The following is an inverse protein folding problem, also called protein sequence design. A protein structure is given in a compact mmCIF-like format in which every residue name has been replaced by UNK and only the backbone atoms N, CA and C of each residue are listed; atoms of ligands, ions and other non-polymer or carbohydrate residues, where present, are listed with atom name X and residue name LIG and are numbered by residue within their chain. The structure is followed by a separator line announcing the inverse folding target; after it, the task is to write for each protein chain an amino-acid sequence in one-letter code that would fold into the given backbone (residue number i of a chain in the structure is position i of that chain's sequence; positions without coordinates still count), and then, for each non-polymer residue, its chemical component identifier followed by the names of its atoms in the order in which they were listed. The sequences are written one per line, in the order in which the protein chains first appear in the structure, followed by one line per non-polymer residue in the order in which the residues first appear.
data_IF_073827025324
#
_entry.id   IF_073827025324
#
_cell.length_a   1.000
_cell.length_b   1.000
_cell.length_c   1.000
_cell.angle_alpha   90.00
_cell.angle_beta   90.00
_cell.angle_gamma   90.00
#
_symmetry.space_group_name_H-M   'P 1'
#
loop_
_entity.id
_entity.type
_entity.pdbx_description
1 polymer ?
2 non-polymer ?
3 water ?
#
# COMPACT_ATOMS: atom_id res chain seq x y z
N UNK A 1 -12.36 20.85 23.16
CA UNK A 1 -11.32 19.92 22.75
C UNK A 1 -10.16 20.67 22.09
N UNK A 2 -8.97 20.05 22.10
CA UNK A 2 -7.81 20.69 21.50
C UNK A 2 -7.89 20.73 19.98
N UNK A 3 -8.77 19.93 19.37
CA UNK A 3 -8.92 19.89 17.93
C UNK A 3 -10.39 20.05 17.57
N UNK A 4 -10.64 20.68 16.43
CA UNK A 4 -11.99 21.00 15.97
C UNK A 4 -12.21 20.33 14.62
N UNK A 5 -13.05 19.30 14.60
CA UNK A 5 -13.37 18.60 13.36
C UNK A 5 -14.10 19.52 12.40
N UNK A 6 -13.79 19.39 11.10
CA UNK A 6 -14.41 20.21 10.08
C UNK A 6 -15.08 19.34 9.01
N UNK A 7 -14.52 18.16 8.75
CA UNK A 7 -15.06 17.32 7.68
C UNK A 7 -14.51 15.91 7.80
N UNK A 8 -15.34 14.95 7.40
CA UNK A 8 -14.91 13.56 7.33
C UNK A 8 -14.15 13.34 6.02
N UNK A 9 -12.98 12.71 6.13
CA UNK A 9 -12.16 12.38 4.97
C UNK A 9 -11.96 10.89 4.79
N UNK A 10 -12.43 10.07 5.73
CA UNK A 10 -12.25 8.63 5.61
C UNK A 10 -13.05 7.83 6.61
N UNK A 11 -13.56 6.68 6.17
CA UNK A 11 -14.34 5.78 7.02
C UNK A 11 -14.01 4.35 6.61
N UNK A 12 -14.03 3.44 7.58
CA UNK A 12 -13.83 2.04 7.26
C UNK A 12 -13.54 1.23 8.51
N UNK A 13 -13.00 0.03 8.29
CA UNK A 13 -12.73 -0.88 9.39
C UNK A 13 -11.54 -0.41 10.22
N UNK A 14 -10.75 0.54 9.72
CA UNK A 14 -9.65 1.09 10.50
C UNK A 14 -10.11 2.13 11.51
N UNK A 15 -11.28 2.72 11.30
CA UNK A 15 -11.76 3.81 12.13
C UNK A 15 -12.31 4.93 11.27
N UNK A 16 -12.79 6.00 11.90
CA UNK A 16 -13.31 7.16 11.18
C UNK A 16 -12.30 8.28 11.25
N UNK A 17 -11.89 8.79 10.09
CA UNK A 17 -10.86 9.82 9.99
C UNK A 17 -11.52 11.16 9.72
N UNK A 18 -11.01 12.20 10.36
CA UNK A 18 -11.55 13.55 10.23
C UNK A 18 -10.44 14.53 9.86
N UNK A 19 -10.82 15.57 9.12
CA UNK A 19 -9.98 16.73 8.91
C UNK A 19 -10.33 17.74 9.99
N UNK A 20 -9.31 18.23 10.70
CA UNK A 20 -9.56 19.05 11.88
C UNK A 20 -8.55 20.19 11.97
N UNK A 21 -8.88 21.17 12.79
CA UNK A 21 -8.03 22.31 13.06
C UNK A 21 -7.26 22.09 14.36
N UNK A 22 -5.93 22.23 14.29
CA UNK A 22 -5.08 22.16 15.48
C UNK A 22 -5.13 23.51 16.18
N UNK A 23 -6.14 23.67 17.04
CA UNK A 23 -6.43 24.95 17.68
C UNK A 23 -5.24 25.50 18.44
N UNK A 24 -4.41 24.61 19.00
CA UNK A 24 -3.25 25.05 19.78
C UNK A 24 -2.00 25.26 18.94
N UNK A 25 -1.94 24.71 17.73
CA UNK A 25 -0.72 24.81 16.92
C UNK A 25 -0.95 25.62 15.64
N UNK A 26 -1.55 26.79 15.77
CA UNK A 26 -1.66 27.72 14.65
C UNK A 26 -2.81 27.48 13.71
N UNK A 27 -3.77 26.64 14.06
CA UNK A 27 -4.89 26.39 13.18
C UNK A 27 -4.55 25.54 11.97
N UNK A 28 -3.50 24.74 12.05
CA UNK A 28 -3.11 23.88 10.95
C UNK A 28 -4.08 22.70 10.85
N UNK A 29 -4.30 22.25 9.62
CA UNK A 29 -5.15 21.09 9.38
C UNK A 29 -4.45 19.82 9.81
N UNK A 30 -5.16 18.97 10.56
CA UNK A 30 -4.63 17.69 11.03
C UNK A 30 -5.67 16.62 10.74
N UNK A 31 -5.23 15.37 10.85
CA UNK A 31 -6.08 14.21 10.58
C UNK A 31 -6.34 13.49 11.91
N UNK A 32 -7.59 13.53 12.36
CA UNK A 32 -8.00 12.84 13.57
C UNK A 32 -8.48 11.44 13.23
N UNK A 33 -8.32 10.52 14.18
CA UNK A 33 -8.72 9.13 14.00
C UNK A 33 -8.96 8.52 15.38
N UNK A 34 -10.08 7.82 15.54
CA UNK A 34 -10.46 7.24 16.82
C UNK A 34 -10.52 5.72 16.71
N UNK A 35 -10.06 5.05 17.77
CA UNK A 35 -10.03 3.59 17.85
C UNK A 35 -10.87 3.14 19.04
N UNK A 36 -11.37 1.90 18.96
CA UNK A 36 -12.36 1.42 19.91
C UNK A 36 -11.71 0.79 21.14
N UNK A 37 -12.54 0.47 22.12
CA UNK A 37 -12.06 -0.10 23.38
C UNK A 37 -12.00 -1.62 23.30
N UNK A 45 -7.67 -3.62 26.97
CA UNK A 45 -6.80 -4.29 25.99
C UNK A 45 -5.33 -3.91 26.15
N UNK A 46 -4.43 -4.87 25.91
CA UNK A 46 -3.00 -4.63 25.96
C UNK A 46 -2.31 -4.77 24.61
N UNK A 47 -2.92 -5.45 23.63
CA UNK A 47 -2.34 -5.51 22.29
C UNK A 47 -2.38 -4.15 21.60
N UNK A 48 -3.30 -3.28 22.01
CA UNK A 48 -3.32 -1.92 21.46
C UNK A 48 -2.19 -1.09 22.06
N UNK A 49 -1.88 -1.32 23.34
CA UNK A 49 -0.72 -0.69 23.96
C UNK A 49 0.54 -0.99 23.17
N UNK A 50 0.62 -2.22 22.64
CA UNK A 50 1.78 -2.63 21.86
C UNK A 50 1.87 -1.87 20.55
N UNK A 51 0.79 -1.85 19.77
CA UNK A 51 0.81 -1.24 18.44
C UNK A 51 0.92 0.28 18.50
N UNK A 52 0.58 0.89 19.64
CA UNK A 52 0.72 2.33 19.77
C UNK A 52 2.17 2.72 20.05
N UNK A 53 2.85 1.95 20.91
CA UNK A 53 4.25 2.25 21.21
C UNK A 53 5.12 2.13 19.97
N UNK A 54 4.77 1.20 19.07
CA UNK A 54 5.48 1.09 17.80
C UNK A 54 5.26 2.34 16.97
N UNK A 55 4.01 2.80 16.88
CA UNK A 55 3.72 4.02 16.12
C UNK A 55 4.48 5.22 16.68
N UNK A 56 4.54 5.34 18.01
CA UNK A 56 5.31 6.43 18.59
C UNK A 56 6.81 6.22 18.45
N UNK A 57 7.25 4.97 18.25
CA UNK A 57 8.67 4.71 18.07
C UNK A 57 9.12 5.07 16.65
N UNK A 58 8.34 4.69 15.64
CA UNK A 58 8.69 5.08 14.26
C UNK A 58 8.62 6.59 14.09
N UNK A 59 7.82 7.27 14.90
CA UNK A 59 7.75 8.73 14.84
C UNK A 59 9.04 9.37 15.30
N UNK A 60 9.77 8.72 16.22
CA UNK A 60 11.05 9.26 16.65
C UNK A 60 12.02 9.40 15.50
N UNK A 61 11.87 8.57 14.46
CA UNK A 61 12.70 8.67 13.28
C UNK A 61 12.22 9.77 12.32
N UNK A 62 10.94 10.12 12.37
CA UNK A 62 10.35 11.15 11.51
C UNK A 62 10.71 10.91 10.05
N UNK A 63 10.28 9.77 9.54
CA UNK A 63 10.61 9.42 8.17
C UNK A 63 9.79 10.28 7.20
N UNK A 64 10.42 10.84 6.16
CA UNK A 64 9.70 11.73 5.25
C UNK A 64 8.62 11.05 4.43
N UNK A 65 8.58 9.73 4.40
CA UNK A 65 7.60 9.00 3.57
C UNK A 65 6.56 8.28 4.41
N UNK A 66 6.38 8.69 5.67
CA UNK A 66 5.28 8.21 6.50
C UNK A 66 4.62 9.43 7.13
N UNK A 67 3.30 9.35 7.32
CA UNK A 67 2.56 10.48 7.85
C UNK A 67 2.96 10.69 9.30
N UNK A 68 3.25 11.94 9.66
CA UNK A 68 3.77 12.24 10.99
C UNK A 68 2.67 12.20 12.03
N UNK A 69 3.01 11.68 13.21
CA UNK A 69 2.09 11.54 14.32
C UNK A 69 2.29 12.71 15.28
N UNK A 70 1.29 13.58 15.39
CA UNK A 70 1.40 14.77 16.22
C UNK A 70 0.98 14.55 17.66
N UNK A 71 0.04 13.65 17.92
CA UNK A 71 -0.47 13.50 19.28
C UNK A 71 -1.21 12.18 19.40
N UNK A 72 -1.38 11.74 20.65
CA UNK A 72 -2.16 10.56 21.01
C UNK A 72 -2.92 10.88 22.28
N UNK A 73 -4.24 10.63 22.29
CA UNK A 73 -5.09 11.03 23.40
C UNK A 73 -5.98 9.87 23.86
N UNK A 74 -6.63 10.09 25.00
CA UNK A 74 -7.57 9.13 25.54
C UNK A 74 -8.93 9.78 25.80
N UNK A 83 -12.30 6.70 22.78
CA UNK A 83 -11.43 5.96 23.69
C UNK A 83 -9.96 6.30 23.41
N UNK A 84 -9.62 6.37 22.12
CA UNK A 84 -8.25 6.61 21.68
C UNK A 84 -8.27 7.47 20.43
N UNK A 85 -7.56 8.60 20.46
CA UNK A 85 -7.51 9.54 19.35
C UNK A 85 -6.08 9.66 18.83
N UNK A 86 -5.93 9.64 17.51
CA UNK A 86 -4.63 9.64 16.84
C UNK A 86 -4.57 10.83 15.90
N UNK A 87 -3.67 11.78 16.18
CA UNK A 87 -3.54 13.00 15.40
C UNK A 87 -2.36 12.85 14.45
N UNK A 88 -2.60 13.11 13.16
CA UNK A 88 -1.58 13.02 12.14
C UNK A 88 -1.47 14.34 11.40
N UNK A 89 -0.39 14.49 10.64
CA UNK A 89 -0.27 15.64 9.75
C UNK A 89 -1.22 15.46 8.58
N UNK A 90 -2.11 16.43 8.37
CA UNK A 90 -3.02 16.36 7.25
C UNK A 90 -2.27 16.66 5.95
N UNK A 91 -2.38 15.75 5.00
CA UNK A 91 -1.87 15.94 3.65
C UNK A 91 -3.07 15.99 2.71
N UNK A 92 -3.06 16.99 1.83
CA UNK A 92 -4.27 17.50 1.19
C UNK A 92 -5.04 16.47 0.38
N UNK A 93 -4.37 15.48 -0.19
CA UNK A 93 -5.08 14.50 -1.03
C UNK A 93 -4.34 13.17 -1.03
N UNK A 94 -5.06 12.12 -1.44
CA UNK A 94 -4.50 10.79 -1.52
C UNK A 94 -4.12 10.46 -2.95
N UNK A 95 -3.60 9.24 -3.15
CA UNK A 95 -3.18 8.82 -4.48
C UNK A 95 -4.38 8.65 -5.41
N UNK A 96 -5.52 8.19 -4.88
CA UNK A 96 -6.65 7.87 -5.73
C UNK A 96 -7.28 9.13 -6.32
N UNK A 97 -7.23 10.26 -5.61
CA UNK A 97 -7.70 11.52 -6.15
C UNK A 97 -6.61 12.27 -6.91
N UNK A 98 -5.35 11.89 -6.72
CA UNK A 98 -4.30 12.44 -7.56
C UNK A 98 -4.37 11.87 -8.96
N UNK A 99 -4.53 10.55 -9.08
CA UNK A 99 -4.65 9.92 -10.39
C UNK A 99 -5.90 10.35 -11.11
N UNK A 100 -6.96 10.67 -10.37
CA UNK A 100 -8.17 11.22 -10.99
C UNK A 100 -7.87 12.54 -11.68
N UNK A 101 -7.34 13.51 -10.92
CA UNK A 101 -7.16 14.87 -11.41
C UNK A 101 -5.95 15.05 -12.31
N UNK A 102 -5.11 14.02 -12.47
CA UNK A 102 -3.90 14.22 -13.27
C UNK A 102 -4.28 14.35 -14.74
N UNK A 103 -3.63 15.24 -15.50
CA UNK A 103 -4.04 15.48 -16.89
C UNK A 103 -3.62 14.33 -17.80
N UNK A 104 -4.13 14.40 -19.04
CA UNK A 104 -3.84 13.44 -20.09
C UNK A 104 -2.45 13.71 -20.68
N UNK A 105 -1.75 12.66 -21.15
CA UNK A 105 -2.25 11.27 -21.19
C UNK A 105 -1.82 10.43 -20.00
N UNK A 106 -1.52 11.05 -18.86
CA UNK A 106 -1.26 10.30 -17.66
C UNK A 106 -0.14 10.91 -16.85
N UNK A 107 0.46 10.08 -16.00
CA UNK A 107 1.51 10.53 -15.09
C UNK A 107 2.84 10.54 -15.84
N UNK A 108 3.65 11.59 -15.69
CA UNK A 108 4.95 11.61 -16.37
C UNK A 108 5.81 10.42 -15.95
N UNK A 109 6.59 9.92 -16.90
CA UNK A 109 7.35 8.68 -16.68
C UNK A 109 8.30 8.80 -15.49
N UNK A 110 8.86 9.98 -15.26
CA UNK A 110 9.74 10.16 -14.11
C UNK A 110 8.98 10.49 -12.84
N UNK A 111 7.76 11.00 -12.95
CA UNK A 111 6.94 11.18 -11.75
C UNK A 111 6.58 9.83 -11.14
N UNK A 112 6.38 8.81 -11.98
CA UNK A 112 6.20 7.45 -11.49
C UNK A 112 7.46 6.98 -10.77
N UNK A 113 8.61 7.13 -11.44
CA UNK A 113 9.87 6.64 -10.88
C UNK A 113 10.17 7.28 -9.53
N UNK A 114 9.87 8.58 -9.39
CA UNK A 114 10.13 9.25 -8.13
C UNK A 114 9.15 8.80 -7.05
N UNK A 115 7.85 8.82 -7.35
CA UNK A 115 6.85 8.37 -6.39
C UNK A 115 7.08 6.91 -6.00
N UNK A 116 7.50 6.07 -6.95
CA UNK A 116 7.79 4.68 -6.64
C UNK A 116 8.94 4.57 -5.64
N UNK A 117 9.96 5.41 -5.80
CA UNK A 117 11.09 5.38 -4.89
C UNK A 117 10.67 5.84 -3.49
N UNK A 118 9.89 6.92 -3.40
CA UNK A 118 9.37 7.33 -2.10
C UNK A 118 8.53 6.23 -1.48
N UNK A 119 7.76 5.52 -2.30
CA UNK A 119 6.96 4.41 -1.81
C UNK A 119 7.85 3.30 -1.25
N UNK A 120 8.88 2.91 -2.02
CA UNK A 120 9.74 1.82 -1.56
C UNK A 120 10.59 2.24 -0.37
N UNK A 121 10.86 3.54 -0.20
CA UNK A 121 11.59 4.00 0.97
C UNK A 121 10.72 3.92 2.23
N UNK A 122 9.47 4.36 2.13
CA UNK A 122 8.57 4.27 3.27
C UNK A 122 8.31 2.83 3.66
N UNK A 123 8.10 1.97 2.66
CA UNK A 123 7.89 0.56 2.94
C UNK A 123 9.14 -0.07 3.55
N UNK A 124 10.31 0.26 3.00
CA UNK A 124 11.56 -0.26 3.54
C UNK A 124 11.76 0.17 4.99
N UNK A 125 11.49 1.45 5.28
CA UNK A 125 11.53 1.91 6.66
C UNK A 125 10.56 1.12 7.54
N UNK A 126 9.35 0.86 7.03
CA UNK A 126 8.39 0.09 7.80
C UNK A 126 8.84 -1.36 7.95
N UNK A 127 9.40 -1.95 6.90
CA UNK A 127 9.81 -3.35 6.98
C UNK A 127 11.07 -3.53 7.83
N UNK A 128 11.99 -2.57 7.75
CA UNK A 128 13.22 -2.67 8.52
C UNK A 128 12.96 -2.65 10.02
N UNK A 129 11.88 -1.98 10.44
CA UNK A 129 11.44 -2.00 11.82
C UNK A 129 10.40 -3.08 12.09
N UNK A 130 10.30 -4.07 11.20
CA UNK A 130 9.41 -5.22 11.36
C UNK A 130 7.96 -4.79 11.56
N UNK A 131 7.48 -3.95 10.65
CA UNK A 131 6.08 -3.55 10.59
C UNK A 131 5.57 -3.84 9.19
N UNK A 132 4.47 -4.58 9.10
CA UNK A 132 3.83 -4.90 7.83
C UNK A 132 2.56 -4.05 7.70
N UNK A 133 2.44 -3.35 6.56
CA UNK A 133 1.27 -2.52 6.30
C UNK A 133 0.01 -3.35 6.18
N UNK A 134 0.06 -4.42 5.39
CA UNK A 134 -1.00 -5.42 5.34
C UNK A 134 -2.21 -4.95 4.53
N UNK A 135 -2.25 -3.68 4.16
CA UNK A 135 -3.34 -3.16 3.35
C UNK A 135 -2.88 -1.97 2.52
N UNK A 136 -1.77 -2.14 1.81
CA UNK A 136 -1.18 -1.07 1.02
C UNK A 136 -2.01 -0.85 -0.24
N UNK A 137 -2.63 0.32 -0.36
CA UNK A 137 -3.52 0.61 -1.48
C UNK A 137 -3.51 2.12 -1.71
N UNK A 138 -4.00 2.56 -2.88
CA UNK A 138 -3.95 4.01 -3.19
C UNK A 138 -4.65 4.89 -2.18
N UNK A 139 -5.69 4.37 -1.50
CA UNK A 139 -6.39 5.20 -0.53
C UNK A 139 -5.55 5.50 0.70
N UNK A 140 -4.54 4.68 1.00
CA UNK A 140 -3.64 4.98 2.11
C UNK A 140 -2.41 5.76 1.69
N UNK A 141 -2.12 5.79 0.39
CA UNK A 141 -0.97 6.51 -0.14
C UNK A 141 -1.39 7.96 -0.36
N UNK A 142 -0.71 8.87 0.31
CA UNK A 142 -1.07 10.28 0.31
C UNK A 142 0.00 11.10 -0.40
N UNK A 143 -0.43 12.17 -1.06
CA UNK A 143 0.45 13.02 -1.86
C UNK A 143 0.38 14.44 -1.33
N UNK A 144 1.52 14.95 -0.86
CA UNK A 144 1.61 16.33 -0.38
C UNK A 144 1.45 17.30 -1.53
N UNK A 145 1.01 18.53 -1.21
CA UNK A 145 1.00 19.61 -2.19
C UNK A 145 2.34 19.73 -2.90
N UNK A 146 3.44 19.40 -2.22
CA UNK A 146 4.73 19.39 -2.89
C UNK A 146 4.91 18.17 -3.78
N UNK A 147 4.07 17.15 -3.62
CA UNK A 147 4.19 15.92 -4.38
C UNK A 147 4.87 14.79 -3.66
N UNK A 148 4.94 14.83 -2.33
CA UNK A 148 5.62 13.80 -1.56
C UNK A 148 4.66 12.67 -1.21
N UNK A 149 5.17 11.45 -1.20
CA UNK A 149 4.41 10.27 -0.84
C UNK A 149 4.54 10.05 0.66
N UNK A 150 3.42 10.07 1.37
CA UNK A 150 3.40 9.84 2.81
C UNK A 150 2.43 8.71 3.12
N UNK A 151 2.95 7.63 3.67
CA UNK A 151 2.14 6.44 3.96
C UNK A 151 1.31 6.66 5.22
N UNK A 152 0.13 6.06 5.24
CA UNK A 152 -0.78 6.14 6.37
C UNK A 152 -1.48 4.81 6.56
N UNK A 153 -2.22 4.71 7.67
CA UNK A 153 -3.07 3.55 7.95
C UNK A 153 -2.25 2.26 8.07
N UNK A 154 -1.35 2.25 9.06
CA UNK A 154 -0.52 1.09 9.31
C UNK A 154 -0.22 1.01 10.80
N UNK A 155 0.30 -0.14 11.21
CA UNK A 155 0.75 -0.34 12.57
C UNK A 155 -0.39 -0.40 13.57
N UNK A 156 -1.62 -0.48 13.07
CA UNK A 156 -2.79 -0.51 13.95
C UNK A 156 -3.82 -1.41 13.31
N UNK A 157 -4.36 -2.34 14.08
CA UNK A 157 -5.35 -3.28 13.57
C UNK A 157 -6.72 -3.03 14.21
N UNK A 171 -14.31 -3.13 1.76
CA UNK A 171 -13.17 -4.02 1.59
C UNK A 171 -12.82 -4.13 0.11
N UNK A 172 -11.54 -3.94 -0.20
CA UNK A 172 -11.04 -4.04 -1.57
C UNK A 172 -9.93 -5.08 -1.60
N UNK A 173 -10.16 -6.16 -2.34
CA UNK A 173 -9.17 -7.21 -2.50
C UNK A 173 -8.24 -6.97 -3.68
N UNK A 174 -8.38 -5.84 -4.38
CA UNK A 174 -7.66 -5.64 -5.64
C UNK A 174 -6.16 -5.55 -5.46
N UNK A 175 -5.68 -5.37 -4.22
CA UNK A 175 -4.27 -5.21 -3.94
C UNK A 175 -3.75 -6.27 -2.98
N UNK A 176 -4.55 -7.28 -2.67
CA UNK A 176 -4.11 -8.34 -1.77
C UNK A 176 -3.11 -9.23 -2.47
N UNK A 177 -2.10 -9.67 -1.72
CA UNK A 177 -1.13 -10.60 -2.25
C UNK A 177 -1.79 -11.96 -2.44
N UNK A 178 -1.26 -12.80 -3.33
CA UNK A 178 -1.84 -14.15 -3.51
C UNK A 178 -1.79 -14.99 -2.24
N UNK A 179 -0.78 -14.81 -1.40
CA UNK A 179 -0.68 -15.61 -0.18
C UNK A 179 -1.65 -15.15 0.89
N UNK A 180 -2.11 -13.90 0.84
CA UNK A 180 -3.17 -13.48 1.75
C UNK A 180 -4.51 -14.05 1.28
N UNK A 181 -4.76 -13.98 -0.03
CA UNK A 181 -5.97 -14.58 -0.58
C UNK A 181 -6.04 -16.07 -0.26
N UNK A 182 -4.95 -16.80 -0.52
CA UNK A 182 -4.91 -18.22 -0.21
C UNK A 182 -4.90 -18.47 1.29
N UNK A 183 -4.58 -17.47 2.10
CA UNK A 183 -4.54 -17.56 3.56
C UNK A 183 -3.44 -18.51 4.01
N UNK A 184 -2.18 -18.18 3.70
CA UNK A 184 -1.04 -18.94 4.19
C UNK A 184 -0.08 -18.05 4.96
N UNK A 185 0.62 -17.13 4.29
CA UNK A 185 1.57 -16.24 4.94
C UNK A 185 1.09 -14.80 4.86
N UNK A 186 1.49 -14.00 5.83
CA UNK A 186 1.13 -12.58 5.90
C UNK A 186 2.34 -11.75 6.31
N UNK A 187 3.47 -12.00 5.68
CA UNK A 187 4.73 -11.35 6.00
C UNK A 187 4.94 -10.11 5.16
N UNK A 188 6.18 -9.60 5.16
CA UNK A 188 6.47 -8.37 4.44
C UNK A 188 6.32 -8.45 2.92
N UNK A 189 6.52 -9.60 2.24
CA UNK A 189 6.24 -9.63 0.80
C UNK A 189 4.80 -9.29 0.45
N UNK A 190 3.87 -9.37 1.41
CA UNK A 190 2.48 -8.99 1.16
C UNK A 190 2.41 -7.55 0.68
N UNK A 191 3.20 -6.66 1.29
CA UNK A 191 3.15 -5.26 0.88
C UNK A 191 3.83 -5.04 -0.46
N UNK A 192 4.77 -5.91 -0.85
CA UNK A 192 5.47 -5.73 -2.12
C UNK A 192 4.61 -6.16 -3.31
N UNK A 193 3.69 -7.10 -3.11
CA UNK A 193 2.73 -7.41 -4.17
C UNK A 193 1.84 -6.20 -4.43
N UNK A 194 1.38 -5.56 -3.37
CA UNK A 194 0.56 -4.36 -3.52
C UNK A 194 1.31 -3.27 -4.27
N UNK A 195 2.61 -3.12 -3.97
CA UNK A 195 3.44 -2.15 -4.69
C UNK A 195 3.41 -2.42 -6.19
N UNK A 196 3.34 -3.71 -6.57
CA UNK A 196 3.19 -4.04 -7.99
C UNK A 196 1.89 -3.54 -8.56
N UNK A 197 0.78 -3.71 -7.83
CA UNK A 197 -0.51 -3.26 -8.33
C UNK A 197 -0.57 -1.74 -8.40
N UNK A 198 0.12 -1.05 -7.48
CA UNK A 198 0.19 0.41 -7.55
C UNK A 198 1.11 0.85 -8.67
N UNK A 199 2.22 0.13 -8.87
CA UNK A 199 3.13 0.41 -9.98
C UNK A 199 2.38 0.37 -11.31
N UNK A 200 1.59 -0.68 -11.53
CA UNK A 200 0.86 -0.80 -12.79
C UNK A 200 -0.28 0.19 -12.88
N UNK A 201 -0.86 0.60 -11.75
CA UNK A 201 -1.92 1.59 -11.78
C UNK A 201 -1.40 3.00 -12.07
N UNK A 202 -0.11 3.25 -11.86
CA UNK A 202 0.47 4.54 -12.23
C UNK A 202 0.81 4.62 -13.71
N UNK A 203 0.54 3.56 -14.47
CA UNK A 203 0.59 3.61 -15.94
C UNK A 203 -0.79 3.41 -16.55
N UNK A 204 -1.66 2.68 -15.85
CA UNK A 204 -3.02 2.43 -16.31
C UNK A 204 -4.01 3.48 -15.85
N UNK A 205 -3.78 4.08 -14.68
CA UNK A 205 -4.77 4.89 -13.98
C UNK A 205 -6.08 4.13 -13.78
N UNK A 206 -5.97 2.82 -13.58
CA UNK A 206 -7.09 1.94 -13.27
C UNK A 206 -6.53 0.68 -12.66
N UNK A 207 -7.24 0.07 -11.71
CA UNK A 207 -6.68 -1.12 -11.03
C UNK A 207 -6.39 -2.25 -12.01
N UNK A 208 -5.26 -2.92 -11.79
CA UNK A 208 -4.84 -4.02 -12.65
C UNK A 208 -5.70 -5.26 -12.43
N UNK A 209 -5.59 -5.85 -11.24
CA UNK A 209 -6.40 -7.00 -10.86
C UNK A 209 -7.57 -6.51 -10.04
N UNK A 210 -8.77 -6.60 -10.60
CA UNK A 210 -9.98 -6.05 -9.97
C UNK A 210 -11.00 -7.17 -9.86
N UNK A 211 -10.98 -7.86 -8.73
CA UNK A 211 -11.87 -8.98 -8.50
C UNK A 211 -12.97 -8.65 -7.51
N UNK A 212 -14.06 -9.42 -7.60
CA UNK A 212 -15.21 -9.24 -6.73
C UNK A 212 -15.21 -10.17 -5.52
N UNK A 213 -14.21 -11.03 -5.39
CA UNK A 213 -14.07 -11.92 -4.24
C UNK A 213 -12.64 -12.40 -4.19
N UNK A 214 -12.29 -13.10 -3.10
CA UNK A 214 -10.93 -13.59 -2.97
C UNK A 214 -10.65 -14.73 -3.95
N UNK A 215 -11.67 -15.53 -4.28
CA UNK A 215 -11.45 -16.58 -5.28
C UNK A 215 -11.43 -15.99 -6.68
N UNK A 216 -12.17 -14.90 -6.91
CA UNK A 216 -12.10 -14.23 -8.21
C UNK A 216 -10.84 -13.37 -8.31
N UNK A 217 -10.42 -12.76 -7.20
CA UNK A 217 -9.19 -11.96 -7.21
C UNK A 217 -7.99 -12.81 -7.58
N UNK A 218 -7.86 -13.99 -6.97
CA UNK A 218 -6.75 -14.89 -7.28
C UNK A 218 -6.80 -15.35 -8.73
N UNK A 219 -8.01 -15.45 -9.28
CA UNK A 219 -8.13 -15.83 -10.68
C UNK A 219 -7.66 -14.74 -11.62
N UNK A 220 -8.12 -13.51 -11.42
CA UNK A 220 -7.68 -12.39 -12.25
C UNK A 220 -6.17 -12.19 -12.18
N UNK A 221 -5.56 -12.60 -11.07
CA UNK A 221 -4.11 -12.54 -10.95
C UNK A 221 -3.47 -13.60 -11.83
N UNK A 222 -3.82 -14.88 -11.59
CA UNK A 222 -3.19 -15.97 -12.32
C UNK A 222 -3.47 -15.91 -13.81
N UNK A 223 -4.55 -15.25 -14.22
CA UNK A 223 -4.83 -15.07 -15.64
C UNK A 223 -3.77 -14.23 -16.33
N UNK A 224 -2.99 -13.45 -15.57
CA UNK A 224 -2.00 -12.54 -16.12
C UNK A 224 -0.58 -13.04 -15.84
N UNK A 225 -0.26 -13.28 -14.57
CA UNK A 225 1.12 -13.67 -14.22
C UNK A 225 1.39 -15.12 -14.56
N UNK A 226 0.36 -15.96 -14.60
CA UNK A 226 0.55 -17.34 -15.00
C UNK A 226 0.45 -18.30 -13.83
N UNK A 227 0.03 -19.52 -14.14
CA UNK A 227 -0.07 -20.58 -13.15
C UNK A 227 1.33 -20.96 -12.69
N UNK A 228 1.64 -20.85 -11.40
CA UNK A 228 3.01 -21.12 -10.93
C UNK A 228 3.25 -22.61 -10.77
N UNK A 229 4.49 -22.94 -10.39
CA UNK A 229 4.87 -24.32 -10.18
C UNK A 229 4.16 -24.94 -9.00
N UNK A 230 4.17 -26.27 -8.95
CA UNK A 230 3.46 -27.00 -7.90
C UNK A 230 4.08 -26.74 -6.53
N UNK A 231 5.40 -26.54 -6.47
CA UNK A 231 6.06 -26.22 -5.20
C UNK A 231 5.92 -24.76 -4.82
N UNK A 232 5.50 -23.89 -5.74
CA UNK A 232 5.24 -22.50 -5.41
C UNK A 232 3.88 -22.30 -4.74
N UNK A 233 3.01 -23.31 -4.82
CA UNK A 233 1.68 -23.21 -4.22
C UNK A 233 1.78 -23.58 -2.74
N UNK A 234 1.38 -22.71 -1.82
CA UNK A 234 1.50 -23.04 -0.40
C UNK A 234 0.65 -24.25 -0.02
N UNK A 235 1.03 -24.88 1.08
CA UNK A 235 0.39 -26.09 1.55
C UNK A 235 -0.63 -25.77 2.65
N UNK A 236 -1.54 -26.71 2.86
CA UNK A 236 -2.63 -26.66 3.84
C UNK A 236 -3.66 -25.57 3.52
N UNK A 237 -3.54 -24.89 2.38
CA UNK A 237 -4.56 -23.94 1.97
C UNK A 237 -5.71 -24.70 1.34
N UNK A 238 -6.94 -24.20 1.53
CA UNK A 238 -8.11 -24.91 1.04
C UNK A 238 -8.16 -24.94 -0.48
N UNK A 239 -7.66 -23.88 -1.12
CA UNK A 239 -7.70 -23.78 -2.58
C UNK A 239 -6.48 -24.46 -3.18
N UNK A 240 -6.66 -25.57 -3.91
CA UNK A 240 -5.51 -26.21 -4.56
C UNK A 240 -5.16 -25.54 -5.88
N UNK A 241 -3.93 -25.75 -6.33
CA UNK A 241 -3.44 -25.14 -7.60
C UNK A 241 -4.33 -25.60 -8.76
N UNK A 242 -4.78 -26.85 -8.72
CA UNK A 242 -5.50 -27.49 -9.85
C UNK A 242 -6.89 -26.84 -9.99
N UNK A 243 -7.26 -26.02 -9.02
CA UNK A 243 -8.56 -25.32 -9.07
C UNK A 243 -8.59 -24.36 -10.25
N UNK A 244 -7.44 -23.74 -10.56
CA UNK A 244 -7.42 -22.72 -11.64
C UNK A 244 -6.91 -23.34 -12.95
N UNK A 245 -7.21 -22.68 -14.07
CA UNK A 245 -6.81 -23.13 -15.40
C UNK A 245 -6.28 -21.96 -16.23
N UNK A 246 -5.61 -21.02 -15.58
CA UNK A 246 -4.99 -19.90 -16.29
C UNK A 246 -3.72 -20.42 -16.97
N UNK A 247 -3.90 -20.87 -18.21
CA UNK A 247 -2.91 -21.75 -18.85
C UNK A 247 -1.56 -21.06 -19.03
N UNK A 248 -1.56 -19.81 -19.48
CA UNK A 248 -0.33 -19.16 -19.90
C UNK A 248 0.04 -18.00 -18.99
N UNK A 249 1.35 -17.71 -18.94
CA UNK A 249 1.86 -16.52 -18.27
C UNK A 249 1.93 -15.41 -19.31
N UNK A 250 1.04 -14.43 -19.20
CA UNK A 250 0.88 -13.42 -20.24
C UNK A 250 1.94 -12.32 -20.11
N UNK A 251 2.32 -11.73 -21.24
CA UNK A 251 3.30 -10.62 -21.21
C UNK A 251 2.68 -9.39 -20.59
N UNK A 252 3.38 -8.80 -19.61
CA UNK A 252 2.80 -7.72 -18.83
C UNK A 252 2.68 -6.44 -19.64
N UNK A 253 3.37 -6.33 -20.77
CA UNK A 253 3.29 -5.11 -21.58
C UNK A 253 1.97 -4.99 -22.34
N UNK A 254 1.12 -6.02 -22.29
CA UNK A 254 -0.23 -5.95 -22.84
C UNK A 254 -1.22 -5.35 -21.84
N UNK A 255 -1.10 -5.68 -20.56
CA UNK A 255 -2.03 -5.15 -19.56
C UNK A 255 -1.56 -3.83 -18.99
N UNK A 256 -0.25 -3.59 -18.95
CA UNK A 256 0.31 -2.29 -18.63
C UNK A 256 0.91 -1.73 -19.91
N UNK A 257 0.62 -0.47 -20.20
CA UNK A 257 1.20 0.22 -21.35
C UNK A 257 2.20 1.27 -20.87
N UNK A 258 3.22 1.51 -21.69
CA UNK A 258 4.17 2.60 -21.53
C UNK A 258 5.20 2.30 -20.43
N UNK A 259 5.54 1.04 -20.19
CA UNK A 259 6.56 0.67 -19.21
C UNK A 259 7.83 0.30 -19.94
N UNK A 260 8.97 0.77 -19.45
CA UNK A 260 10.25 0.50 -20.08
C UNK A 260 10.70 -0.93 -19.77
N UNK A 261 11.85 -1.30 -20.32
CA UNK A 261 12.41 -2.62 -20.06
C UNK A 261 12.73 -2.81 -18.58
N UNK A 262 13.16 -1.75 -17.90
CA UNK A 262 13.46 -1.86 -16.48
C UNK A 262 12.19 -1.85 -15.64
N UNK A 263 11.22 -1.02 -16.02
CA UNK A 263 9.93 -1.01 -15.34
C UNK A 263 9.21 -2.34 -15.42
N UNK A 264 9.53 -3.16 -16.42
CA UNK A 264 8.96 -4.50 -16.52
C UNK A 264 9.65 -5.45 -15.55
N UNK A 265 10.98 -5.46 -15.55
CA UNK A 265 11.73 -6.36 -14.66
C UNK A 265 11.42 -6.06 -13.20
N UNK A 266 11.34 -4.78 -12.84
CA UNK A 266 11.01 -4.41 -11.47
C UNK A 266 9.58 -4.82 -11.11
N UNK A 267 8.64 -4.55 -12.02
CA UNK A 267 7.24 -4.90 -11.76
C UNK A 267 7.05 -6.41 -11.72
N UNK A 268 7.76 -7.15 -12.57
CA UNK A 268 7.66 -8.60 -12.55
C UNK A 268 8.11 -9.17 -11.21
N UNK A 269 9.15 -8.58 -10.61
CA UNK A 269 9.66 -9.11 -9.35
C UNK A 269 8.72 -8.82 -8.18
N UNK A 270 8.02 -7.69 -8.23
CA UNK A 270 6.99 -7.43 -7.22
C UNK A 270 5.81 -8.38 -7.38
N UNK A 271 5.46 -8.70 -8.62
CA UNK A 271 4.33 -9.61 -8.89
C UNK A 271 4.84 -11.04 -9.12
N UNK A 272 5.57 -11.53 -8.13
CA UNK A 272 6.04 -12.91 -8.11
C UNK A 272 5.19 -13.70 -7.15
N UNK A 273 4.65 -14.83 -7.61
CA UNK A 273 3.67 -15.58 -6.83
C UNK A 273 4.25 -16.04 -5.50
N UNK A 274 5.41 -16.66 -5.53
CA UNK A 274 6.04 -17.14 -4.30
C UNK A 274 6.57 -15.96 -3.50
N UNK A 275 6.06 -15.73 -2.28
CA UNK A 275 6.56 -14.58 -1.51
C UNK A 275 8.03 -14.66 -1.17
N UNK A 276 8.59 -15.87 -1.05
CA UNK A 276 10.01 -15.99 -0.75
C UNK A 276 10.87 -15.54 -1.94
N UNK A 277 10.45 -15.88 -3.16
CA UNK A 277 11.20 -15.45 -4.33
C UNK A 277 10.90 -14.00 -4.69
N UNK A 278 9.85 -13.41 -4.14
CA UNK A 278 9.49 -12.04 -4.46
C UNK A 278 10.57 -11.09 -3.94
N UNK A 279 10.69 -9.93 -4.58
CA UNK A 279 11.73 -8.98 -4.25
C UNK A 279 11.33 -8.20 -3.00
N UNK A 280 12.31 -7.86 -2.18
CA UNK A 280 12.08 -7.05 -1.00
C UNK A 280 12.21 -5.57 -1.34
N UNK A 281 11.66 -4.73 -0.46
CA UNK A 281 11.74 -3.29 -0.67
C UNK A 281 13.18 -2.81 -0.63
N UNK A 282 14.02 -3.43 0.20
CA UNK A 282 15.43 -3.05 0.25
C UNK A 282 16.13 -3.40 -1.05
N UNK A 283 15.83 -4.59 -1.61
CA UNK A 283 16.43 -4.98 -2.88
C UNK A 283 15.80 -4.22 -4.04
N UNK A 284 14.58 -3.72 -3.88
CA UNK A 284 13.94 -2.95 -4.95
C UNK A 284 14.50 -1.54 -5.05
N UNK A 285 14.90 -0.96 -3.90
CA UNK A 285 15.49 0.38 -3.93
C UNK A 285 16.78 0.39 -4.72
N UNK A 286 17.55 -0.69 -4.66
CA UNK A 286 18.79 -0.82 -5.42
C UNK A 286 18.53 -1.68 -6.66
N UNK A 287 17.82 -1.08 -7.61
CA UNK A 287 17.43 -1.72 -8.85
C UNK A 287 17.67 -0.74 -9.99
N UNK A 288 18.06 -1.24 -11.17
CA UNK A 288 18.38 -0.34 -12.29
C UNK A 288 17.30 0.68 -12.63
N UNK A 289 16.05 0.42 -12.22
CA UNK A 289 14.97 1.35 -12.55
C UNK A 289 15.17 2.70 -11.89
N UNK A 290 15.87 2.75 -10.76
CA UNK A 290 16.11 3.98 -10.01
C UNK A 290 17.57 4.39 -10.15
N UNK A 291 17.92 4.87 -11.34
CA UNK A 291 19.28 5.33 -11.59
C UNK A 291 19.32 6.84 -11.77
#
# INVERSE_FOLDING_TARGET
QQYECVAEIGEGAYGKVFKARDLKNGGRFVALKRVRVQTGEEGMPLSTIREVAVLRHLETFEHPNVVRLFDVCTVSRTDRETKLTLVFEHVDQDLTTYLDKVPEPGVPTETIKDMMFQLLRGLDFLHSHRVVHRDLKPQNILVTSSGQIKLADFGLARIYSFQMALTSVVVTLWYRAPEVLLQSSYATPVDLWSVGCIFAEMFRRKPLFRGSSDVDQLGKILDVIGLPGEEDWPRDVALPRQAFHSKSAQPIEKFVTDIDELGKDLLLKCLTFNPAKRISAYSALSHPYFQ
#
